data_IF_558581955243
#
_entry.id   IF_558581955243
#
_cell.length_a   1.000
_cell.length_b   1.000
_cell.length_c   1.000
_cell.angle_alpha   90.00
_cell.angle_beta   90.00
_cell.angle_gamma   90.00
#
_symmetry.space_group_name_H-M   'P 1'
#
loop_
_entity.id
_entity.type
_entity.pdbx_description
1 polymer ?
#
# COMPACT_ATOMS: atom_id res chain seq x y z
N UNK A 1 -9.15 -27.39 5.15
CA UNK A 1 -7.81 -28.25 5.41
C UNK A 1 -7.93 -29.56 6.24
N UNK A 2 -8.65 -30.00 7.18
CA UNK A 2 -8.49 -30.75 7.62
C UNK A 2 -9.64 -32.29 6.65
N UNK A 3 -10.58 -31.95 6.22
CA UNK A 3 -11.64 -33.00 5.35
C UNK A 3 -10.71 -33.03 4.19
N UNK A 4 -10.43 -32.18 3.33
CA UNK A 4 -9.71 -32.10 1.72
C UNK A 4 -8.49 -32.38 1.80
N UNK A 5 -7.79 -32.23 2.64
CA UNK A 5 -6.22 -32.77 2.75
C UNK A 5 -5.13 -31.77 2.14
N UNK A 6 -5.39 -30.99 0.98
CA UNK A 6 -4.30 -30.10 0.27
C UNK A 6 -3.24 -30.06 0.36
N UNK A 7 -2.37 -30.11 -0.95
CA UNK A 7 -0.79 -30.36 -0.54
C UNK A 7 -0.59 -28.56 -0.04
N UNK A 8 -1.14 -27.81 -1.01
CA UNK A 8 -1.04 -26.17 0.35
C UNK A 8 -2.13 -25.30 -0.73
N UNK A 9 -2.07 -24.10 0.02
CA UNK A 9 -3.17 -23.24 -0.52
C UNK A 9 -2.04 -21.93 -1.32
N UNK A 10 -3.14 -21.60 -1.99
CA UNK A 10 -2.72 -20.50 -3.34
C UNK A 10 -3.64 -18.80 -2.98
N UNK A 11 -2.65 -17.90 -2.30
CA UNK A 11 -3.33 -17.00 -2.13
C UNK A 11 -3.35 -15.72 -2.93
N UNK A 12 -2.55 -15.80 -3.97
CA UNK A 12 -2.47 -14.23 -4.39
C UNK A 12 -3.70 -14.35 -5.63
N UNK A 13 -4.29 -15.15 -5.55
CA UNK A 13 -5.55 -15.22 -7.06
C UNK A 13 -6.92 -15.00 -6.50
N UNK A 14 -6.89 -14.16 -5.49
CA UNK A 14 -8.27 -14.01 -4.97
C UNK A 14 -8.29 -12.93 -3.78
N UNK A 15 -7.82 -11.49 -4.80
CA UNK A 15 -7.32 -10.01 -4.03
C UNK A 15 -7.27 -10.14 -2.90
N UNK A 16 -8.20 -9.04 -2.33
CA UNK A 16 -7.36 -8.67 -0.84
C UNK A 16 -8.06 -9.98 0.38
N UNK A 17 -9.26 -10.29 -0.02
CA UNK A 17 -10.07 -10.92 1.01
C UNK A 17 -8.89 -12.86 1.72
N UNK A 18 -8.05 -13.07 0.99
CA UNK A 18 -7.17 -14.46 0.68
C UNK A 18 -5.78 -13.42 1.71
N UNK A 19 -5.35 -12.39 1.22
CA UNK A 19 -4.48 -11.05 2.02
C UNK A 19 -4.70 -11.17 3.09
N UNK A 20 -6.30 -10.68 3.43
CA UNK A 20 -6.18 -10.50 4.93
C UNK A 20 -6.18 -11.56 5.79
N UNK A 21 -6.34 -12.76 5.67
CA UNK A 21 -6.52 -14.02 6.56
C UNK A 21 -5.27 -14.68 6.02
N UNK A 22 -4.00 -14.34 4.95
CA UNK A 22 -2.78 -14.82 4.97
C UNK A 22 -1.79 -14.97 6.25
N UNK A 23 -2.04 -14.29 7.25
CA UNK A 23 -1.50 -14.59 8.67
C UNK A 23 -1.93 -15.35 9.87
N UNK A 24 -3.25 -15.07 9.10
CA UNK A 24 -4.40 -15.96 10.29
C UNK A 24 -3.66 -17.75 10.30
N UNK A 25 -4.41 -17.93 8.78
CA UNK A 25 -3.86 -18.95 8.15
C UNK A 25 -2.06 -19.70 8.38
N UNK A 26 -1.09 -18.51 8.40
CA UNK A 26 0.21 -18.94 8.61
C UNK A 26 0.45 -19.01 9.99
N UNK A 27 -0.15 -19.12 11.12
CA UNK A 27 -0.46 -18.93 12.75
C UNK A 27 -1.41 -20.32 12.76
N UNK A 28 -1.81 -21.17 11.59
CA UNK A 28 -2.57 -21.80 11.99
C UNK A 28 -1.45 -23.01 11.16
N UNK A 29 -0.30 -22.83 10.64
CA UNK A 29 0.51 -23.73 10.17
C UNK A 29 0.15 -23.97 8.84
N UNK A 30 -1.08 -23.84 8.15
CA UNK A 30 -1.45 -24.23 6.79
C UNK A 30 -0.20 -24.17 5.80
N UNK A 31 -0.12 -24.44 5.32
CA UNK A 31 0.80 -24.91 3.80
C UNK A 31 0.69 -24.02 3.09
N UNK A 32 1.39 -22.35 2.96
CA UNK A 32 0.89 -21.24 1.98
C UNK A 32 2.00 -21.89 0.66
N UNK A 33 1.65 -21.65 -0.80
CA UNK A 33 2.23 -22.03 -1.85
C UNK A 33 2.42 -20.28 -2.53
N UNK A 34 4.00 -20.06 -3.12
CA UNK A 34 4.05 -18.62 -3.44
C UNK A 34 4.36 -17.60 -2.55
N UNK A 35 4.00 -17.05 -2.75
CA UNK A 35 4.50 -15.54 -2.23
C UNK A 35 4.32 -15.73 -0.62
N UNK A 36 5.50 -16.02 0.58
CA UNK A 36 5.19 -16.03 2.17
C UNK A 36 3.97 -15.08 2.19
N UNK A 37 2.97 -15.46 3.79
CA UNK A 37 2.03 -14.72 4.24
C UNK A 37 3.04 -13.43 4.77
N UNK A 38 4.31 -13.64 5.48
CA UNK A 38 4.93 -12.31 5.99
C UNK A 38 5.32 -11.67 4.80
N UNK A 39 5.88 -11.90 3.80
CA UNK A 39 5.82 -11.15 2.13
C UNK A 39 5.13 -10.49 2.02
N UNK A 40 3.80 -11.14 1.84
CA UNK A 40 2.11 -10.23 2.09
C UNK A 40 1.68 -9.13 2.51
N UNK A 41 2.24 -9.46 3.85
CA UNK A 41 1.98 -8.46 4.97
C UNK A 41 2.84 -7.37 5.21
N UNK A 42 4.55 -7.58 4.71
CA UNK A 42 5.12 -6.82 4.47
C UNK A 42 4.93 -5.49 3.26
N UNK A 43 4.16 -5.90 3.00
CA UNK A 43 3.93 -5.09 1.29
C UNK A 43 2.37 -4.23 1.55
N UNK A 44 1.64 -4.73 2.22
CA UNK A 44 0.40 -4.44 2.59
C UNK A 44 0.67 -3.90 3.23
N UNK A 45 1.24 -3.74 4.33
CA UNK A 45 1.41 -2.82 5.65
C UNK A 45 2.22 -1.59 4.85
N UNK A 46 2.17 -0.68 4.99
CA UNK A 46 2.40 0.80 4.65
C UNK A 46 3.86 0.50 4.82
N UNK A 47 3.56 0.69 6.84
CA UNK A 47 4.83 1.12 7.38
C UNK A 47 5.91 0.25 7.04
N UNK A 48 5.46 -1.03 7.55
CA UNK A 48 6.85 -2.17 6.94
C UNK A 48 7.00 -2.06 5.69
N UNK A 49 6.34 -1.71 4.49
CA UNK A 49 6.69 -1.25 2.83
C UNK A 49 7.70 -0.22 2.66
N UNK A 50 7.19 0.63 3.49
CA UNK A 50 8.08 2.25 3.12
C UNK A 50 9.62 1.66 3.90
N UNK A 51 9.33 1.38 5.18
CA UNK A 51 10.95 1.51 6.27
C UNK A 51 11.98 0.05 5.23
N UNK A 52 11.00 -0.85 4.65
CA UNK A 52 11.38 -1.67 3.62
C UNK A 52 12.54 -0.77 2.54
N UNK A 53 12.02 0.09 1.79
CA UNK A 53 12.39 0.93 0.41
C UNK A 53 13.61 1.61 1.21
N UNK A 54 13.15 2.06 2.45
CA UNK A 54 14.42 2.65 3.11
C UNK A 54 15.76 2.11 3.36
N UNK A 55 15.28 0.80 3.81
CA UNK A 55 16.70 -0.20 4.22
C UNK A 55 17.13 -0.82 2.73
N UNK A 56 16.52 -0.50 1.67
CA UNK A 56 16.87 -0.63 0.49
C UNK A 56 17.47 0.23 -0.20
N UNK A 57 17.62 1.51 0.06
CA UNK A 57 18.06 2.59 -0.32
C UNK A 57 16.85 3.27 -1.46
N UNK A 58 16.01 2.18 -1.46
CA UNK A 58 15.29 3.05 -2.61
C UNK A 58 14.24 4.00 -2.16
N UNK A 59 14.57 4.80 -3.22
CA UNK A 59 13.70 6.37 -2.77
C UNK A 59 11.91 6.56 -2.66
N UNK A 60 11.69 7.39 -2.56
CA UNK A 60 10.76 7.01 -1.50
C UNK A 60 9.99 9.11 -1.24
N UNK A 61 8.91 9.45 -1.55
CA UNK A 61 8.95 10.43 -1.12
C UNK A 61 8.50 10.89 0.33
N UNK A 62 9.00 11.71 1.19
CA UNK A 62 9.37 11.96 2.71
C UNK A 62 8.05 11.35 3.63
N UNK A 63 8.15 10.55 4.31
CA UNK A 63 7.07 9.85 4.81
C UNK A 63 6.51 9.76 6.20
N UNK A 64 5.60 9.64 6.74
CA UNK A 64 5.75 9.48 8.13
C UNK A 64 4.65 8.54 8.94
N UNK A 65 5.08 7.72 9.62
CA UNK A 65 3.71 6.62 10.35
C UNK A 65 3.13 7.57 11.70
N UNK A 66 2.04 8.03 11.53
CA UNK A 66 1.70 8.73 12.61
C UNK A 66 0.32 8.37 13.17
N UNK A 67 -0.44 8.71 14.62
CA UNK A 67 -1.22 8.10 15.61
C UNK A 67 -2.10 9.44 15.77
N UNK A 68 -1.71 10.68 15.67
CA UNK A 68 -2.43 11.92 16.23
C UNK A 68 -2.17 13.30 15.27
N UNK A 69 -3.82 14.21 14.93
CA UNK A 69 -3.38 15.35 14.46
C UNK A 69 -2.78 15.87 14.29
N UNK A 70 -1.87 16.44 15.61
CA UNK A 70 -0.88 17.42 16.20
C UNK A 70 0.25 17.32 15.21
N UNK A 71 1.09 15.79 15.37
CA UNK A 71 2.03 15.41 15.29
C UNK A 71 1.81 14.90 12.99
N UNK A 72 0.39 14.96 12.69
CA UNK A 72 0.18 14.56 11.04
C UNK A 72 0.40 16.49 10.71
N UNK A 73 -0.19 17.23 11.82
CA UNK A 73 -0.28 18.87 10.89
C UNK A 73 1.22 19.20 10.90
N UNK A 74 1.88 19.14 12.26
CA UNK A 74 3.74 19.17 11.99
C UNK A 74 4.31 18.72 10.70
N UNK A 75 4.04 17.67 10.74
CA UNK A 75 4.85 16.96 9.76
C UNK A 75 4.25 17.57 8.39
N UNK A 76 3.18 17.51 7.58
CA UNK A 76 2.07 18.23 6.80
C UNK A 76 3.17 19.68 6.24
N UNK A 77 3.29 20.55 7.51
CA UNK A 77 3.38 22.01 7.51
C UNK A 77 5.41 21.51 6.96
N UNK A 78 5.85 20.63 7.53
CA UNK A 78 7.76 20.44 7.39
C UNK A 78 7.84 19.86 6.41
N UNK A 79 7.18 19.16 5.54
CA UNK A 79 7.08 18.46 4.12
C UNK A 79 6.39 19.15 3.39
N UNK A 80 5.42 20.40 3.42
CA UNK A 80 4.82 21.53 3.09
C UNK A 80 3.84 20.36 1.77
N UNK A 81 2.76 21.00 1.38
CA UNK A 81 1.15 20.55 1.10
C UNK A 81 1.40 20.44 -0.56
N UNK A 82 0.61 19.55 -1.41
CA UNK A 82 -0.18 18.42 -1.18
C UNK A 82 0.26 17.59 -0.50
N UNK A 83 0.05 17.15 0.42
CA UNK A 83 0.32 15.63 1.23
C UNK A 83 -0.72 14.43 1.15
N UNK A 84 -0.40 12.86 0.57
CA UNK A 84 -1.06 11.73 0.31
C UNK A 84 -1.43 11.29 1.84
N UNK A 85 -3.01 11.03 2.80
CA UNK A 85 -3.19 10.33 3.17
C UNK A 85 -4.07 8.88 3.34
N UNK A 86 -2.63 8.19 3.67
CA UNK A 86 -2.93 6.81 3.28
C UNK A 86 -3.15 5.69 4.82
N UNK A 87 -4.52 5.71 4.87
CA UNK A 87 -4.56 4.18 5.48
C UNK A 87 -4.22 2.69 5.30
N UNK A 88 -3.68 1.96 6.47
CA UNK A 88 -3.47 0.71 6.51
C UNK A 88 -4.18 -0.10 5.81
N UNK A 89 -4.18 -1.42 5.37
CA UNK A 89 -5.44 -2.53 4.98
C UNK A 89 -6.29 -1.97 4.50
N UNK A 90 -6.58 -0.79 3.44
CA UNK A 90 -7.58 -0.53 2.87
C UNK A 90 -6.89 -0.50 1.01
N UNK A 91 -7.88 -0.91 0.40
CA UNK A 91 -7.53 -1.30 -1.22
C UNK A 91 -8.71 -0.59 -1.83
N UNK A 92 -8.27 -0.29 -3.21
CA UNK A 92 -9.13 0.78 -4.35
C UNK A 92 -9.32 2.51 -3.94
N UNK A 93 -8.15 2.58 -3.05
CA UNK A 93 -8.14 4.32 -3.02
C UNK A 93 -9.37 4.94 -2.58
N UNK A 94 -10.18 4.09 -1.39
CA UNK A 94 -11.53 4.88 -1.23
C UNK A 94 -11.41 5.28 -0.16
N UNK A 95 -9.89 5.53 0.35
CA UNK A 95 -9.79 6.09 1.52
C UNK A 95 -8.52 7.22 1.49
N UNK A 96 -7.77 6.86 0.37
CA UNK A 96 -6.38 7.75 -0.10
C UNK A 96 -7.35 9.26 -0.61
N UNK A 97 -7.04 10.25 0.87
CA UNK A 97 -7.22 11.21 0.06
C UNK A 97 -6.09 12.41 0.43
N UNK A 98 -5.91 13.25 -0.96
CA UNK A 98 -4.54 14.25 -1.11
C UNK A 98 -5.40 15.52 -0.19
N UNK A 99 -4.83 15.74 0.86
CA UNK A 99 -4.47 16.79 1.83
C UNK A 99 -4.36 18.34 1.02
N UNK A 100 -4.69 19.55 0.79
CA UNK A 100 -3.83 20.50 0.48
C UNK A 100 -3.92 21.77 1.28
N UNK A 101 -4.57 21.39 2.48
CA UNK A 101 -4.29 22.27 3.23
C UNK A 101 -4.60 21.54 4.80
N UNK A 102 -4.56 22.62 5.89
CA UNK A 102 -4.65 22.04 7.17
C UNK A 102 -6.15 21.50 7.71
N UNK A 103 -7.21 22.43 7.07
CA UNK A 103 -8.43 21.74 7.06
C UNK A 103 -8.72 20.61 6.41
N UNK A 104 -8.26 20.29 5.43
CA UNK A 104 -8.19 19.21 4.72
C UNK A 104 -7.78 17.55 5.28
N UNK A 105 -6.44 17.94 6.10
CA UNK A 105 -5.84 16.94 6.60
C UNK A 105 -7.13 16.55 8.08
N UNK A 106 -7.20 17.83 8.64
CA UNK A 106 -8.42 17.12 9.77
C UNK A 106 -9.54 16.70 9.51
N UNK A 107 -10.64 16.75 8.00
CA UNK A 107 -11.25 16.09 7.55
C UNK A 107 -11.01 14.96 7.54
N UNK A 108 -9.98 14.25 6.69
CA UNK A 108 -9.52 13.26 6.33
C UNK A 108 -9.16 12.20 7.35
N UNK A 109 -8.39 12.76 8.21
CA UNK A 109 -8.23 12.23 10.19
C UNK A 109 -9.12 11.71 10.58
N UNK A 110 -10.25 12.63 10.79
CA UNK A 110 -11.68 12.38 11.39
C UNK A 110 -12.48 11.19 10.92
N UNK A 111 -12.43 11.45 9.44
CA UNK A 111 -13.04 10.44 8.85
C UNK A 111 -12.21 8.62 9.22
N UNK A 112 -10.90 8.99 8.51
CA UNK A 112 -10.16 7.65 8.74
C UNK A 112 -10.13 7.12 10.21
N UNK A 113 -10.22 7.59 11.68
CA UNK A 113 -10.49 7.35 12.94
C UNK A 113 -11.45 6.48 12.71
N UNK A 114 -12.73 6.77 12.39
CA UNK A 114 -14.05 6.27 11.97
C UNK A 114 -14.08 5.14 11.62
N UNK A 115 -12.91 4.84 10.33
CA UNK A 115 -13.05 3.43 10.00
C UNK A 115 -11.91 2.51 10.46
N UNK A 116 -10.93 2.93 11.55
CA UNK A 116 -9.66 2.56 11.72
C UNK A 116 -9.42 3.32 13.05
N UNK A 117 -10.42 2.88 13.76
CA UNK A 117 -10.02 3.19 15.85
C UNK A 117 -8.18 2.89 16.40
N UNK A 118 -7.87 1.80 15.44
CA UNK A 118 -6.75 1.18 15.92
C UNK A 118 -5.12 1.31 15.22
N UNK A 119 -5.51 1.79 14.16
CA UNK A 119 -4.36 1.52 12.94
C UNK A 119 -3.77 3.06 12.53
N UNK A 120 -2.43 3.25 12.87
CA UNK A 120 -1.73 4.21 12.38
C UNK A 120 -2.04 4.72 10.81
N UNK A 121 -2.14 6.21 10.46
CA UNK A 121 -2.00 6.34 9.40
C UNK A 121 -0.67 7.07 8.44
N UNK A 122 -0.49 6.19 7.39
CA UNK A 122 0.73 6.98 6.74
C UNK A 122 0.55 8.28 6.15
N UNK A 123 1.11 9.29 6.17
CA UNK A 123 1.13 10.26 5.40
C UNK A 123 2.24 10.82 4.35
N UNK A 124 2.16 10.41 3.48
CA UNK A 124 3.88 11.31 2.67
C UNK A 124 3.68 12.48 1.86
N UNK A 125 4.17 13.15 1.62
CA UNK A 125 4.62 14.00 0.50
C UNK A 125 3.50 13.48 -0.62
N UNK A 126 2.56 14.18 -1.69
CA UNK A 126 2.31 14.29 -2.55
C UNK A 126 3.24 15.01 -3.47
N UNK A 127 3.60 14.17 -5.08
CA UNK A 127 4.52 14.18 -5.87
C UNK A 127 3.17 14.84 -7.22
N UNK A 128 2.96 16.22 -7.69
CA UNK A 128 2.58 16.53 -8.46
C UNK A 128 2.89 16.50 -9.86
N UNK A 129 2.85 16.59 -10.87
CA UNK A 129 3.02 16.41 -12.32
C UNK A 129 4.16 15.09 -12.62
N UNK A 130 3.83 14.24 -11.62
CA UNK A 130 4.70 13.34 -11.86
C UNK A 130 4.27 11.97 -12.42
N UNK A 131 4.92 11.43 -13.46
CA UNK A 131 4.41 10.72 -14.29
C UNK A 131 4.27 8.69 -13.63
N UNK A 132 3.62 8.26 -13.69
CA UNK A 132 3.07 7.11 -12.74
C UNK A 132 3.30 5.74 -13.86
N UNK A 133 3.99 4.79 -13.31
CA UNK A 133 4.51 3.41 -14.19
C UNK A 133 4.00 2.63 -13.47
N UNK A 134 3.54 1.41 -13.44
CA UNK A 134 3.23 0.31 -13.63
C UNK A 134 3.98 -0.99 -13.87
N UNK A 135 4.26 -1.78 -13.22
CA UNK A 135 5.33 -2.80 -13.13
C UNK A 135 4.95 -3.79 -12.80
N UNK A 136 4.48 -4.85 -13.70
CA UNK A 136 3.89 -6.27 -13.25
C UNK A 136 5.14 -7.20 -13.65
N UNK A 137 5.26 -8.20 -13.12
CA UNK A 137 6.34 -8.94 -12.59
C UNK A 137 6.33 -10.72 -12.04
N UNK A 138 6.74 -11.48 -12.91
CA UNK A 138 6.81 -12.57 -12.45
C UNK A 138 8.70 -12.77 -11.72
N UNK A 139 8.49 -13.12 -10.56
CA UNK A 139 9.55 -13.54 -10.02
C UNK A 139 10.02 -15.02 -9.37
N UNK A 140 11.48 -15.64 -9.66
CA UNK A 140 11.78 -16.99 -8.97
C UNK A 140 12.73 -16.69 -8.47
N UNK A 141 12.63 -17.34 -6.86
CA UNK A 141 14.06 -17.61 -6.57
C UNK A 141 15.26 -16.78 -6.47
N UNK A 142 14.50 -14.94 -6.66
CA UNK A 142 15.14 -13.72 -6.69
C UNK A 142 15.74 -13.47 -8.01
N UNK A 143 15.14 -13.97 -8.95
CA UNK A 143 15.44 -13.62 -10.66
C UNK A 143 14.17 -12.90 -11.23
N UNK A 144 14.08 -12.12 -11.91
CA UNK A 144 13.01 -11.85 -12.94
C UNK A 144 12.86 -12.70 -14.01
N UNK A 145 11.60 -13.65 -14.13
CA UNK A 145 11.32 -14.22 -15.34
C UNK A 145 10.48 -13.57 -16.22
N UNK A 146 9.65 -12.68 -16.10
CA UNK A 146 8.84 -11.87 -17.04
C UNK A 146 8.29 -10.68 -16.89
N UNK A 147 8.11 -9.44 -17.34
CA UNK A 147 7.78 -8.20 -16.78
C UNK A 147 6.98 -7.54 -18.36
N UNK A 148 6.18 -6.91 -17.51
CA UNK A 148 5.46 -5.79 -18.41
C UNK A 148 5.48 -4.45 -18.10
N UNK A 149 5.69 -3.50 -18.01
CA UNK A 149 6.03 -1.61 -17.99
C UNK A 149 5.21 -1.32 -18.31
N UNK A 150 4.19 -0.71 -17.88
CA UNK A 150 2.61 0.30 -18.56
C UNK A 150 3.04 1.97 -17.75
N UNK A 151 2.71 2.55 -18.68
CA UNK A 151 2.48 4.35 -18.21
C UNK A 151 1.30 4.17 -18.38
N UNK A 152 1.09 5.02 -17.43
CA UNK A 152 -0.45 5.85 -17.09
C UNK A 152 -0.02 6.84 -18.39
N UNK A 153 -1.09 7.31 -18.82
CA UNK A 153 -1.48 8.89 -19.63
C UNK A 153 -1.44 9.73 -18.51
N UNK A 154 -2.25 9.72 -17.73
CA UNK A 154 -2.48 10.71 -17.00
C UNK A 154 -1.87 10.44 -16.15
N UNK A 155 -1.16 11.79 -15.00
CA UNK A 155 0.14 11.82 -13.91
C UNK A 155 -0.56 11.21 -13.11
N UNK A 156 0.04 11.12 -11.74
CA UNK A 156 0.44 10.46 -10.57
C UNK A 156 -1.13 11.10 -9.75
N UNK A 157 -1.57 10.57 -9.40
CA UNK A 157 -3.00 10.64 -8.39
C UNK A 157 -4.59 10.94 -9.32
N UNK A 158 -4.65 9.91 -10.39
CA UNK A 158 -5.54 9.30 -10.90
C UNK A 158 -4.77 8.11 -10.27
N UNK A 159 -6.10 7.20 -9.63
CA UNK A 159 -6.08 5.86 -9.02
C UNK A 159 -6.39 5.22 -10.75
N UNK A 160 -5.09 4.09 -10.22
CA UNK A 160 -4.82 2.82 -11.32
C UNK A 160 -5.75 2.35 -12.54
N UNK A 161 -7.10 1.68 -11.53
CA UNK A 161 -7.96 1.31 -12.00
C UNK A 161 -9.11 2.67 -12.85
N UNK A 162 -8.78 3.90 -12.62
CA UNK A 162 -9.53 4.96 -13.35
C UNK A 162 -9.00 5.18 -14.32
N UNK A 163 -7.37 5.00 -14.57
CA UNK A 163 -6.46 5.41 -15.15
C UNK A 163 -6.50 4.65 -16.53
N UNK A 164 -5.97 5.27 -17.47
CA UNK A 164 -5.64 4.85 -18.54
C UNK A 164 -3.80 4.61 -19.17
N UNK A 165 -3.82 2.95 -19.33
CA UNK A 165 -2.46 2.94 -19.29
C UNK A 165 -2.45 2.82 -21.05
N UNK A 166 -0.68 2.57 -20.89
CA UNK A 166 0.26 2.14 -22.35
C UNK A 166 0.76 0.90 -22.08
N UNK A 167 1.06 0.06 -22.54
CA UNK A 167 1.98 -0.92 -22.46
C UNK A 167 2.60 -1.42 -23.38
N UNK A 168 3.75 -1.19 -23.60
CA UNK A 168 4.66 -1.18 -24.40
C UNK A 168 4.94 -2.84 -25.33
#
# INVERSE_FOLDING_TARGET
>A
YARENPEGIILSMGGQLPNNIAMDLHRQQARILGTSPEQVDGAENRFKFSRTLDRKGILQPRWKELIDTDSALEFCQTVGYPCLVRPSYVLSGAAMNVAHCDSDLVEYLSSAVDVSKKHPVVISKFLVDAKEIDVDAVARDGEILCMAVSEHVENAGVHSGDATLVTP
#
